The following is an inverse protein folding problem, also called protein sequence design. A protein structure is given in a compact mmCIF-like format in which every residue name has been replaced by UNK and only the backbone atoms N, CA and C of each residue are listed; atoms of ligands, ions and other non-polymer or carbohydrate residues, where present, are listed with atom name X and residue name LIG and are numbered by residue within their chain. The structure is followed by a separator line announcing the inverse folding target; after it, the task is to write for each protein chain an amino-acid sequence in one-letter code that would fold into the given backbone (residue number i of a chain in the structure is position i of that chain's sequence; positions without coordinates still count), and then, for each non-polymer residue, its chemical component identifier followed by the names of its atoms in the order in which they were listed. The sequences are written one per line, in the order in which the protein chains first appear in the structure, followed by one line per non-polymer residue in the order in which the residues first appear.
data_IF_730762762806
#
_entry.id   IF_730762762806
#
_cell.length_a   1.000
_cell.length_b   1.000
_cell.length_c   1.000
_cell.angle_alpha   90.00
_cell.angle_beta   90.00
_cell.angle_gamma   90.00
#
_symmetry.space_group_name_H-M   'P 1'
#
loop_
_entity.id
_entity.type
_entity.pdbx_description
1 polymer ?
#
# COMPACT_ATOMS: atom_id res chain seq x y z
N UNK A 1 -16.10 -2.38 -4.76
CA UNK A 1 -15.75 -3.68 -5.43
C UNK A 1 -14.52 -3.71 -5.00
N UNK A 2 -14.38 -5.04 -4.16
CA UNK A 2 -12.81 -4.89 -4.21
C UNK A 2 -11.76 -5.57 -5.14
N UNK A 3 -10.61 -4.49 -5.62
CA UNK A 3 -9.92 -4.91 -6.45
C UNK A 3 -8.36 -5.67 -6.26
N UNK A 4 -7.97 -6.43 -7.35
CA UNK A 4 -6.84 -7.19 -7.24
C UNK A 4 -5.50 -6.51 -7.57
N UNK A 5 -4.30 -5.91 -7.17
CA UNK A 5 -3.34 -5.82 -7.61
C UNK A 5 -2.04 -6.92 -7.53
N UNK A 6 -1.33 -7.05 -8.11
CA UNK A 6 -0.18 -7.77 -8.14
C UNK A 6 0.90 -7.04 -8.08
N UNK A 7 2.08 -7.11 -6.31
CA UNK A 7 3.12 -6.79 -6.24
C UNK A 7 4.00 -7.74 -6.53
N UNK A 8 5.25 -7.21 -7.26
CA UNK A 8 6.34 -8.03 -7.57
C UNK A 8 7.71 -7.37 -6.85
N UNK A 9 8.09 -8.40 -6.22
CA UNK A 9 9.86 -7.74 -6.12
C UNK A 9 10.96 -9.08 -6.07
N UNK A 10 11.79 -8.44 -7.14
CA UNK A 10 12.42 -9.55 -7.43
C UNK A 10 12.22 -10.74 -8.56
N UNK A 11 12.36 -11.96 -8.25
CA UNK A 11 11.43 -13.37 -8.53
C UNK A 11 10.27 -13.38 -7.76
N UNK A 12 9.70 -12.98 -6.61
CA UNK A 12 8.44 -12.98 -5.77
C UNK A 12 7.23 -12.20 -6.61
N UNK A 13 6.10 -13.03 -6.44
CA UNK A 13 4.97 -12.45 -7.25
C UNK A 13 3.87 -12.67 -6.09
N UNK A 14 3.24 -11.35 -5.38
CA UNK A 14 1.90 -11.76 -4.82
C UNK A 14 0.97 -11.01 -4.95
N UNK A 15 -0.11 -11.81 -5.14
CA UNK A 15 -1.76 -11.05 -5.08
C UNK A 15 -2.04 -9.79 -4.38
N UNK A 16 -2.55 -9.01 -3.93
CA UNK A 16 -3.53 -8.59 -3.16
C UNK A 16 -4.09 -7.46 -3.42
N UNK A 17 -5.65 -7.20 -2.22
CA UNK A 17 -6.17 -7.09 -2.48
C UNK A 17 -6.59 -5.58 -1.86
N UNK A 18 -6.88 -4.52 -2.90
CA UNK A 18 -7.63 -3.07 -2.79
C UNK A 18 -9.01 -3.15 -2.12
N UNK A 19 -9.20 -2.89 -1.26
CA UNK A 19 -10.86 -2.13 -0.62
C UNK A 19 -11.49 -0.74 -1.19
N UNK A 20 -12.46 -0.88 -1.16
CA UNK A 20 -13.18 0.51 -1.67
C UNK A 20 -12.86 2.03 -1.02
N UNK A 21 -12.18 1.89 -0.15
CA UNK A 21 -11.78 3.10 0.42
C UNK A 21 -11.10 4.12 -0.99
N UNK A 22 -11.31 5.58 -0.22
CA UNK A 22 -10.98 6.85 -1.48
C UNK A 22 -9.16 6.44 -1.71
N UNK A 23 -8.49 6.09 -0.36
CA UNK A 23 -7.26 5.85 -1.07
C UNK A 23 -6.91 4.75 -1.76
N UNK A 24 -7.52 3.22 -1.56
CA UNK A 24 -7.63 2.70 -2.90
C UNK A 24 -7.97 3.02 -3.74
N UNK A 25 -9.03 4.14 -4.32
CA UNK A 25 -8.93 4.35 -5.40
C UNK A 25 -8.00 5.18 -6.02
N UNK A 26 -6.89 6.01 -5.38
CA UNK A 26 -5.96 6.52 -5.73
C UNK A 26 -4.62 5.73 -5.78
N UNK A 27 -4.55 4.87 -5.29
CA UNK A 27 -3.39 3.66 -5.39
C UNK A 27 -3.73 2.99 -6.71
N UNK A 28 -5.20 2.71 -7.03
CA UNK A 28 -5.64 2.04 -8.07
C UNK A 28 -5.10 2.98 -9.30
N UNK A 29 -5.86 4.33 -9.41
CA UNK A 29 -5.38 5.12 -10.57
C UNK A 29 -3.71 5.13 -10.66
N UNK A 30 -3.00 5.38 -9.61
CA UNK A 30 -1.73 5.66 -9.69
C UNK A 30 -0.85 4.35 -10.48
N UNK A 31 -1.47 3.00 -10.36
CA UNK A 31 -0.93 1.79 -11.47
C UNK A 31 -0.54 1.93 -12.77
N UNK A 32 0.23 1.56 -13.28
CA UNK A 32 1.68 1.03 -12.53
C UNK A 32 2.63 1.46 -11.71
N UNK A 33 2.71 1.15 -10.70
CA UNK A 33 4.25 1.61 -9.43
C UNK A 33 5.49 0.94 -9.94
N UNK A 34 6.73 1.92 -9.73
CA UNK A 34 7.46 1.02 -9.64
C UNK A 34 8.47 2.41 -8.62
N UNK A 35 8.99 1.54 -7.78
CA UNK A 35 9.70 1.96 -6.13
C UNK A 35 10.33 1.08 -5.82
N UNK A 36 11.87 1.84 -5.49
CA UNK A 36 12.61 1.16 -4.11
C UNK A 36 11.90 0.72 -2.71
N UNK A 37 11.72 -0.53 -2.49
CA UNK A 37 10.96 -0.86 -0.80
C UNK A 37 12.64 -0.34 0.19
N UNK A 38 11.81 -0.24 1.04
CA UNK A 38 12.63 -0.18 2.39
C UNK A 38 11.74 -0.91 3.53
N UNK A 39 13.02 -1.99 4.20
CA UNK A 39 12.17 -2.12 5.62
C UNK A 39 12.29 -1.96 6.61
N UNK A 40 11.09 -1.85 7.39
CA UNK A 40 11.34 -1.81 8.85
C UNK A 40 11.09 -3.03 9.90
N UNK A 41 11.76 -3.64 10.23
CA UNK A 41 11.10 -4.95 11.11
C UNK A 41 10.88 -5.91 9.65
N UNK A 42 9.58 -5.79 10.37
CA UNK A 42 8.83 -7.34 9.33
C UNK A 42 8.41 -6.21 8.47
N UNK A 43 8.10 -5.23 8.66
CA UNK A 43 7.02 -4.45 7.17
C UNK A 43 7.83 -3.85 6.30
N UNK A 44 7.28 -3.94 4.97
CA UNK A 44 8.18 -3.38 3.42
C UNK A 44 7.37 -2.22 3.38
N UNK A 45 8.12 -1.01 2.96
CA UNK A 45 7.32 0.46 2.86
C UNK A 45 7.99 0.58 1.39
N UNK A 46 7.50 1.50 0.96
CA UNK A 46 7.92 2.41 -0.07
C UNK A 46 6.86 3.93 -0.82
N UNK A 47 7.42 4.70 -1.02
CA UNK A 47 7.06 6.14 -1.80
C UNK A 47 6.28 5.90 -2.45
N UNK A 48 5.24 6.17 -2.79
CA UNK A 48 3.94 6.00 -4.19
C UNK A 48 3.88 7.77 -4.34
N UNK A 49 3.25 8.17 -5.73
CA UNK A 49 3.25 9.84 -6.24
C UNK A 49 1.71 9.49 -5.54
N UNK A 50 0.87 9.27 -4.61
CA UNK A 50 -0.38 9.50 -4.05
C UNK A 50 -0.01 10.36 -2.87
N UNK A 51 -0.71 11.49 -2.66
CA UNK A 51 -1.24 11.84 -1.75
C UNK A 51 -2.11 12.62 -0.96
N UNK A 52 -2.36 11.83 0.18
CA UNK A 52 -3.77 12.34 0.40
C UNK A 52 -3.62 12.51 2.23
N UNK A 53 -4.33 13.27 2.97
CA UNK A 53 -4.51 13.08 4.15
C UNK A 53 -4.94 11.60 4.90
N UNK A 54 -4.86 11.60 6.47
CA UNK A 54 -5.05 10.27 6.98
C UNK A 54 -6.49 9.46 6.85
N UNK A 55 -6.90 9.09 6.52
CA UNK A 55 -8.19 8.88 6.43
C UNK A 55 -9.14 8.19 7.86
N UNK A 56 -10.42 8.42 7.29
CA UNK A 56 -11.32 8.50 8.67
C UNK A 56 -11.12 7.37 9.13
N UNK A 57 -11.38 6.21 8.46
CA UNK A 57 -10.91 4.79 8.86
C UNK A 57 -9.64 3.95 8.47
N UNK A 58 -8.36 4.61 9.25
CA UNK A 58 -7.04 4.88 9.25
C UNK A 58 -7.23 4.35 11.28
N UNK A 59 -6.34 2.82 10.88
CA UNK A 59 -5.85 1.95 11.80
C UNK A 59 -4.61 2.18 12.78
N UNK A 60 -4.59 2.46 13.85
CA UNK A 60 -2.86 2.03 14.55
C UNK A 60 -2.74 0.78 14.79
N UNK A 61 -3.47 -0.33 14.16
CA UNK A 61 -2.96 -1.82 14.57
C UNK A 61 -3.65 -2.36 13.25
N UNK A 62 -2.87 -2.77 12.38
CA UNK A 62 -3.21 -3.86 11.66
C UNK A 62 -2.39 -5.29 11.83
N UNK A 63 -3.46 -6.40 11.07
CA UNK A 63 -2.73 -7.51 10.94
C UNK A 63 -1.67 -8.37 10.37
N UNK A 64 -0.62 -8.67 10.32
CA UNK A 64 0.17 -9.52 9.40
C UNK A 64 -0.24 -9.87 8.45
N UNK A 65 -0.27 -9.36 7.06
CA UNK A 65 -0.41 -9.07 5.29
C UNK A 65 -1.17 -7.86 5.20
N UNK A 66 -1.76 -7.18 5.61
CA UNK A 66 -2.44 -5.87 5.62
C UNK A 66 -1.69 -5.03 4.72
N UNK A 67 -2.51 -4.38 3.90
CA UNK A 67 -1.65 -3.21 3.16
C UNK A 67 -2.16 -2.26 3.87
N UNK A 68 -1.19 -0.99 4.33
CA UNK A 68 -1.38 0.58 4.75
C UNK A 68 -1.33 1.54 3.83
N UNK A 69 -1.64 2.58 3.46
CA UNK A 69 -0.89 3.97 3.54
C UNK A 69 -0.84 4.75 4.11
N UNK A 70 0.47 5.30 4.62
CA UNK A 70 1.23 6.10 5.41
C UNK A 70 1.16 7.63 4.97
N UNK A 71 0.22 8.50 5.22
CA UNK A 71 0.41 9.84 4.59
C UNK A 71 1.96 10.23 4.50
N UNK A 72 2.45 10.43 5.88
CA UNK A 72 3.47 11.71 6.19
C UNK A 72 4.57 11.00 5.18
N UNK A 73 4.89 9.72 4.98
CA UNK A 73 5.84 9.72 3.98
C UNK A 73 5.02 9.14 2.39
N UNK A 74 3.65 9.42 2.40
CA UNK A 74 3.54 9.12 1.16
C UNK A 74 3.68 7.33 0.47
N UNK A 75 3.43 7.20 1.75
CA UNK A 75 4.12 5.34 1.79
C UNK A 75 3.40 4.33 1.48
N UNK A 76 3.28 3.72 0.53
CA UNK A 76 2.79 2.06 0.73
C UNK A 76 3.28 1.10 1.18
N UNK A 77 2.71 0.24 2.38
CA UNK A 77 3.73 -0.28 3.64
C UNK A 77 2.14 -1.67 3.44
N UNK A 78 3.52 -2.78 3.54
CA UNK A 78 3.00 -4.07 3.50
C UNK A 78 3.67 -4.47 4.98
N UNK A 79 2.59 -5.00 5.83
CA UNK A 79 2.96 -6.06 7.15
C UNK A 79 2.54 -7.05 7.11
#
# INVERSE_FOLDING_TARGET
MMRRIRITAGGISVTAELNDSPTADAIWNALPLEARGSTWGDEIYFSIPVHLPQARDAKEVVELGDLGYWPPGNAFCIF
#
